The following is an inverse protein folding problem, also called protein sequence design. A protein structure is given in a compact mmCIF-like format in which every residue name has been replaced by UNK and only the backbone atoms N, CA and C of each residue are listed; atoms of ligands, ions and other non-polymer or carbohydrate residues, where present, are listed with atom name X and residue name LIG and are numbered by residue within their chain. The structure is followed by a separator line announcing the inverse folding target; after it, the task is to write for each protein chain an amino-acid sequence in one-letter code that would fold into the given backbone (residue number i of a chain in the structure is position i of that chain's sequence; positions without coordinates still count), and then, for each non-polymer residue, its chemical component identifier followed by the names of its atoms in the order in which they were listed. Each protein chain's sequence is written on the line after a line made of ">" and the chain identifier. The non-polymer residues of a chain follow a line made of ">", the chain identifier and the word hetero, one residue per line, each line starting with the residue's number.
data_IF_719759172900
#
_entry.id   IF_719759172900
#
_cell.length_a   1.000
_cell.length_b   1.000
_cell.length_c   1.000
_cell.angle_alpha   90.00
_cell.angle_beta   90.00
_cell.angle_gamma   90.00
#
_symmetry.space_group_name_H-M   'P 1'
#
loop_
_entity.id
_entity.type
_entity.pdbx_description
1 polymer ?
#
# COMPACT_ATOMS: atom_id res chain seq x y z
N UNK A 1 20.06 -6.29 -22.48
CA UNK A 1 19.76 -5.25 -22.29
C UNK A 1 18.68 -4.85 -22.12
N UNK A 2 18.31 -5.03 -22.97
CA UNK A 2 16.19 -4.62 -23.59
C UNK A 2 15.29 -5.23 -22.55
N UNK A 3 16.00 -6.30 -22.17
CA UNK A 3 14.48 -6.99 -20.72
C UNK A 3 14.43 -6.15 -19.36
N UNK A 4 16.00 -6.17 -19.20
CA UNK A 4 16.56 -5.34 -18.29
C UNK A 4 15.87 -3.74 -18.09
N UNK A 5 16.02 -2.63 -18.92
CA UNK A 5 15.69 -1.83 -19.23
C UNK A 5 13.68 -1.97 -19.01
N UNK A 6 13.44 -3.09 -19.98
CA UNK A 6 11.96 -2.97 -20.03
C UNK A 6 11.35 -3.30 -18.48
N UNK A 7 11.69 -4.60 -17.89
CA UNK A 7 12.22 -4.55 -16.62
C UNK A 7 11.98 -3.36 -15.50
N UNK A 8 13.01 -2.48 -15.71
CA UNK A 8 13.03 -1.32 -15.11
C UNK A 8 11.85 -0.26 -15.41
N UNK A 9 11.59 -0.02 -17.04
CA UNK A 9 10.72 0.75 -17.08
C UNK A 9 9.23 0.29 -16.86
N UNK A 10 9.10 -1.14 -16.94
CA UNK A 10 7.43 -1.77 -16.08
C UNK A 10 7.17 -1.08 -14.69
N UNK A 11 8.61 -0.77 -13.82
CA UNK A 11 8.07 -0.91 -12.27
C UNK A 11 7.99 0.74 -11.83
N UNK A 12 8.27 1.20 -13.14
CA UNK A 12 7.75 2.76 -13.07
C UNK A 12 6.18 3.14 -13.06
N UNK A 13 5.42 2.65 -13.76
CA UNK A 13 4.39 2.44 -13.82
C UNK A 13 3.56 1.93 -12.46
N UNK A 14 3.44 2.47 -11.49
CA UNK A 14 2.92 2.00 -10.15
C UNK A 14 2.10 2.92 -9.76
N UNK A 15 0.93 2.09 -9.13
CA UNK A 15 -0.54 2.48 -8.46
C UNK A 15 -0.18 3.09 -6.88
N UNK A 16 0.66 4.89 -7.19
CA UNK A 16 0.81 5.03 -6.08
C UNK A 16 -0.37 5.24 -4.66
N UNK A 17 -1.23 5.86 -5.29
CA UNK A 17 -2.79 5.74 -4.51
C UNK A 17 -2.94 4.00 -3.32
N UNK A 18 -2.99 2.64 -4.07
CA UNK A 18 -3.11 2.03 -4.17
C UNK A 18 -2.09 1.39 -2.78
N UNK A 19 -0.80 1.66 -3.07
CA UNK A 19 0.18 1.63 -2.47
C UNK A 19 0.20 2.14 -0.91
N UNK A 20 -0.19 3.71 -1.08
CA UNK A 20 0.05 4.33 0.28
C UNK A 20 -1.16 3.12 1.17
N UNK A 21 -2.03 3.00 0.67
CA UNK A 21 -3.00 2.90 1.19
C UNK A 21 -2.66 1.50 2.32
N UNK A 22 -2.57 0.04 1.10
CA UNK A 22 -1.48 -0.65 1.97
C UNK A 22 -0.41 -0.66 2.89
N UNK A 23 0.57 0.64 2.57
CA UNK A 23 1.30 0.68 2.77
C UNK A 23 0.68 1.46 4.54
N UNK A 24 0.11 2.00 4.83
CA UNK A 24 -0.93 2.69 5.82
C UNK A 24 -1.04 1.42 6.94
N UNK A 25 -1.94 0.60 6.44
CA UNK A 25 -2.47 -0.77 6.62
C UNK A 25 -1.36 -1.37 7.49
N UNK A 26 -0.32 -1.85 6.94
CA UNK A 26 0.75 -2.72 7.05
C UNK A 26 1.51 -2.57 8.66
N UNK A 27 1.86 -0.81 8.35
CA UNK A 27 2.04 -0.01 9.86
C UNK A 27 0.96 0.15 10.95
N UNK A 28 -0.10 0.27 10.48
CA UNK A 28 -1.21 0.01 11.81
C UNK A 28 -1.03 -1.19 12.53
N UNK A 29 -1.07 -2.52 11.51
CA UNK A 29 -0.71 -3.90 11.81
C UNK A 29 0.14 -3.68 12.78
N UNK A 30 1.31 -3.60 12.31
CA UNK A 30 2.67 -3.36 13.60
C UNK A 30 2.77 -2.98 14.50
N UNK A 31 2.37 -1.55 14.60
CA UNK A 31 1.92 -0.63 15.67
C UNK A 31 1.10 -1.48 16.68
N UNK A 32 0.14 -2.14 16.30
CA UNK A 32 -0.90 -2.76 17.08
C UNK A 32 -0.04 -4.06 17.27
N UNK A 33 0.31 -4.66 16.68
CA UNK A 33 0.86 -5.77 17.46
C UNK A 33 2.54 -6.13 18.26
N UNK A 34 3.02 -4.98 17.96
CA UNK A 34 4.50 -4.46 17.99
C UNK A 34 4.49 -3.96 19.62
N UNK A 35 3.73 -3.10 19.90
CA UNK A 35 3.42 -1.84 20.71
C UNK A 35 3.05 -2.59 21.98
N UNK A 36 2.18 -3.57 22.32
CA UNK A 36 1.98 -4.44 23.31
C UNK A 36 3.24 -5.47 23.83
N UNK A 37 3.77 -5.89 22.48
CA UNK A 37 4.41 -7.06 22.99
C UNK A 37 5.92 -6.10 23.55
N UNK A 38 5.90 -5.14 23.10
CA UNK A 38 7.26 -4.70 23.87
C UNK A 38 6.97 -4.43 25.12
N UNK A 39 5.95 -3.53 25.59
CA UNK A 39 5.53 -3.26 26.75
C UNK A 39 5.57 -4.95 27.55
N UNK A 40 5.55 -6.12 26.85
CA UNK A 40 5.51 -7.25 27.68
C UNK A 40 6.79 -7.72 27.96
N UNK A 41 7.31 -7.60 26.92
CA UNK A 41 9.11 -7.89 26.79
C UNK A 41 9.42 -7.41 28.02
N UNK A 42 9.27 -6.03 28.22
CA UNK A 42 10.33 -5.18 28.79
C UNK A 42 9.90 -5.47 30.75
N UNK A 43 8.60 -5.86 30.57
CA UNK A 43 8.32 -6.42 32.13
C UNK A 43 9.22 -7.75 32.35
N UNK A 44 8.89 -8.65 31.03
CA UNK A 44 9.83 -10.01 31.45
C UNK A 44 11.26 -9.83 31.33
N UNK A 45 11.68 -8.42 30.68
CA UNK A 45 13.39 -8.96 30.69
C UNK A 45 13.75 -9.14 29.61
N UNK A 46 12.86 -10.47 28.84
CA UNK A 46 13.10 -10.75 27.84
C UNK A 46 12.87 -10.37 26.54
N UNK A 47 14.50 -9.89 25.57
CA UNK A 47 13.74 -9.70 24.29
C UNK A 47 13.04 -10.19 23.11
N UNK A 48 13.14 -11.98 23.40
CA UNK A 48 12.86 -12.75 22.36
C UNK A 48 11.27 -12.64 22.35
N UNK A 49 10.21 -11.95 23.43
CA UNK A 49 9.24 -12.16 22.85
C UNK A 49 8.56 -10.79 22.16
N UNK A 50 9.36 -9.54 22.08
CA UNK A 50 8.93 -8.60 20.96
C UNK A 50 9.53 -9.23 19.89
N UNK A 51 10.78 -10.25 19.92
CA UNK A 51 11.43 -10.42 18.32
C UNK A 51 9.99 -11.69 17.78
N UNK A 52 9.73 -12.47 18.33
CA UNK A 52 8.56 -13.51 18.56
C UNK A 52 6.96 -12.56 17.32
N UNK A 53 6.94 -12.04 18.46
CA UNK A 53 5.69 -11.05 18.13
C UNK A 53 6.11 -9.72 16.72
N UNK A 54 7.47 -9.19 16.68
CA UNK A 54 7.96 -8.78 15.27
C UNK A 54 7.98 -10.16 14.20
N UNK A 55 8.27 -11.28 14.60
CA UNK A 55 8.14 -12.33 13.00
C UNK A 55 6.71 -12.45 12.63
N UNK A 56 5.80 -12.52 13.67
CA UNK A 56 4.73 -12.73 13.37
C UNK A 56 3.86 -11.55 12.71
N UNK A 57 4.01 -10.75 13.10
CA UNK A 57 3.68 -9.10 12.46
C UNK A 57 4.36 -8.56 11.06
N UNK A 58 5.30 -9.47 10.77
CA UNK A 58 6.25 -9.31 9.32
C UNK A 58 5.12 -10.24 9.05
N UNK A 59 4.72 -11.78 8.91
CA UNK A 59 3.68 -12.65 8.25
C UNK A 59 2.66 -11.70 7.99
N UNK A 60 1.96 -11.59 9.16
CA UNK A 60 0.59 -11.26 8.65
C UNK A 60 0.77 -9.35 7.60
N UNK A 61 1.72 -9.05 8.06
CA UNK A 61 1.60 -7.39 7.00
C UNK A 61 1.90 -7.85 5.54
N UNK A 62 3.04 -8.78 5.70
CA UNK A 62 3.33 -9.84 4.31
C UNK A 62 1.60 -10.12 3.44
N UNK A 63 1.02 -10.46 4.30
CA UNK A 63 -0.59 -11.59 3.71
C UNK A 63 -1.63 -10.23 3.66
N UNK A 64 -1.37 -9.09 4.25
CA UNK A 64 -2.37 -8.06 4.34
C UNK A 64 -1.56 -7.12 3.43
N UNK A 65 -0.21 -6.93 2.63
CA UNK A 65 0.33 -5.97 1.79
C UNK A 65 0.50 -6.52 0.44
N UNK A 66 0.74 -7.98 0.38
CA UNK A 66 1.14 -8.76 -0.79
C UNK A 66 -0.62 -8.78 -1.88
N UNK A 67 -1.78 -9.04 -1.19
CA UNK A 67 -2.76 -9.25 -1.96
C UNK A 67 -3.06 -8.18 -2.51
N UNK A 68 -3.36 -7.75 -3.76
CA UNK A 68 -4.28 -6.90 -4.29
C UNK A 68 -5.76 -7.24 -4.17
N UNK A 69 -5.81 -6.70 -2.28
CA UNK A 69 -7.62 -6.48 -1.97
C UNK A 69 -7.89 -5.83 -2.82
N UNK A 70 -9.26 -6.21 -3.98
CA UNK A 70 -10.22 -5.36 -4.06
C UNK A 70 -11.01 -3.91 -3.17
N UNK A 71 -10.67 -4.10 -1.53
CA UNK A 71 -10.48 -2.69 -1.00
C UNK A 71 -9.67 -1.41 -1.53
N UNK A 72 -8.16 -2.18 -2.39
CA UNK A 72 -7.72 -0.81 -2.66
C UNK A 72 -7.93 -0.47 -4.61
N UNK A 73 -8.39 -0.89 -4.79
CA UNK A 73 -9.00 -0.80 -6.24
C UNK A 73 -10.37 -0.31 -6.12
N UNK A 74 -10.88 0.23 -4.88
CA UNK A 74 -11.95 1.19 -4.77
C UNK A 74 -11.95 2.25 -5.67
N UNK A 75 -11.31 3.05 -6.20
CA UNK A 75 -10.78 4.25 -7.21
C UNK A 75 -10.24 4.19 -8.37
N UNK A 76 -11.06 3.56 -9.23
CA UNK A 76 -10.71 2.95 -10.54
C UNK A 76 -9.92 4.74 -10.76
N UNK A 77 -8.60 4.46 -11.33
CA UNK A 77 -7.76 5.85 -11.84
C UNK A 77 -8.79 6.05 -12.91
N UNK A 78 -9.19 7.23 -13.23
CA UNK A 78 -9.82 7.62 -14.48
C UNK A 78 -8.92 8.16 -15.40
N UNK A 79 -9.01 7.65 -15.89
CA UNK A 79 -7.31 8.26 -17.32
C UNK A 79 -8.02 9.18 -17.89
N UNK A 80 -6.85 10.07 -18.37
CA UNK A 80 -7.43 11.64 -18.43
C UNK A 80 -8.52 11.45 -19.71
N UNK A 81 -8.79 10.60 -20.69
CA UNK A 81 -9.81 10.93 -21.57
C UNK A 81 -11.26 11.62 -20.85
N UNK A 82 -11.52 11.34 -19.63
CA UNK A 82 -13.02 12.03 -19.19
C UNK A 82 -13.21 13.30 -19.09
N UNK A 83 -11.38 13.77 -18.85
CA UNK A 83 -11.53 15.18 -18.40
C UNK A 83 -11.43 16.09 -19.59
N UNK A 84 -11.26 15.57 -20.92
CA UNK A 84 -11.15 16.19 -21.90
C UNK A 84 -12.25 15.71 -22.91
N UNK A 85 -13.09 15.05 -22.49
CA UNK A 85 -14.50 15.00 -22.58
C UNK A 85 -15.49 16.05 -21.88
N UNK A 86 -15.34 16.48 -20.81
CA UNK A 86 -16.04 17.63 -19.78
C UNK A 86 -15.18 18.70 -20.49
N UNK A 87 -14.48 19.04 -20.73
CA UNK A 87 -13.75 20.40 -21.32
C UNK A 87 -14.71 20.49 -22.56
N UNK A 88 -14.14 19.54 -23.28
CA UNK A 88 -14.89 19.71 -24.72
C UNK A 88 -17.13 19.65 -24.26
N UNK A 89 -17.64 19.14 -23.95
CA UNK A 89 -18.83 19.31 -23.30
C UNK A 89 -18.77 21.06 -22.74
N UNK A 90 -18.45 21.55 -21.56
CA UNK A 90 -18.22 22.86 -21.57
C UNK A 90 -17.92 24.04 -22.61
N UNK A 91 -17.15 23.57 -23.05
CA UNK A 91 -16.57 24.98 -24.60
C UNK A 91 -17.81 24.95 -25.26
N UNK A 92 -18.09 23.67 -25.78
CA UNK A 92 -19.71 23.75 -26.64
C UNK A 92 -20.76 24.15 -25.80
N UNK A 93 -21.44 23.89 -25.06
CA UNK A 93 -22.79 25.44 -24.41
C UNK A 93 -22.37 26.70 -24.50
N UNK A 94 -20.93 26.90 -23.95
CA UNK A 94 -20.57 28.70 -24.17
C UNK A 94 -20.15 29.36 -25.56
N UNK A 95 -20.74 28.24 -26.65
CA UNK A 95 -20.86 29.20 -28.04
C UNK A 95 -22.33 28.94 -28.27
#
# INVERSE_FOLDING_TARGET
>A
MYIVFTLITKWIMVDYKGQILAERYAQFCFAIICAPAWLYGYYQQDFMYPLYAWAFATVLATLVALPDWGIYNRNPIRWRASLLEEISDKNGKEE
#
